data_IF_316113588763
#
_entry.id   IF_316113588763
#
_cell.length_a   1.000
_cell.length_b   1.000
_cell.length_c   1.000
_cell.angle_alpha   90.00
_cell.angle_beta   90.00
_cell.angle_gamma   90.00
#
_symmetry.space_group_name_H-M   'P 1'
#
loop_
_entity.id
_entity.type
_entity.pdbx_description
1 polymer ?
#
# COMPACT_ATOMS: atom_id res chain seq x y z
N UNK A 1 -25.40 -5.62 0.62
CA UNK A 1 -24.47 -5.99 0.90
C UNK A 1 -24.75 -6.43 2.87
N UNK A 2 -24.84 -7.13 3.64
CA UNK A 2 -24.90 -7.35 4.65
C UNK A 2 -23.70 -6.94 5.70
N UNK A 3 -24.86 -6.28 6.28
CA UNK A 3 -24.34 -5.35 7.99
C UNK A 3 -23.86 -6.62 8.70
N UNK A 4 -23.25 -7.21 8.76
CA UNK A 4 -23.01 -7.65 10.24
C UNK A 4 -22.64 -7.17 11.49
N UNK A 5 -23.03 -6.86 12.52
CA UNK A 5 -22.28 -6.49 13.94
C UNK A 5 -21.35 -6.87 14.28
N UNK A 6 -20.84 -5.85 15.34
CA UNK A 6 -19.88 -6.28 16.02
C UNK A 6 -20.65 -6.64 17.55
N UNK A 7 -20.70 -7.71 18.07
CA UNK A 7 -21.63 -8.02 19.41
C UNK A 7 -20.67 -8.81 20.41
N UNK A 8 -21.05 -7.30 21.53
CA UNK A 8 -20.35 -7.47 22.78
C UNK A 8 -21.67 -8.00 23.90
N UNK A 9 -21.46 -8.95 24.38
CA UNK A 9 -22.26 -10.26 25.55
C UNK A 9 -21.59 -10.23 26.94
N UNK A 10 -21.13 -9.13 27.25
CA UNK A 10 -20.51 -9.48 28.77
C UNK A 10 -21.56 -10.11 30.17
N UNK A 11 -22.29 -10.94 30.15
CA UNK A 11 -22.75 -11.67 30.69
C UNK A 11 -22.58 -13.12 30.84
N UNK A 12 -22.99 -13.86 31.76
CA UNK A 12 -22.32 -15.37 32.32
C UNK A 12 -22.51 -16.12 31.21
N UNK A 13 -21.29 -16.76 31.35
CA UNK A 13 -21.32 -17.88 30.05
C UNK A 13 -21.34 -17.84 28.94
N UNK A 14 -21.41 -16.82 27.98
CA UNK A 14 -22.16 -16.28 26.94
C UNK A 14 -20.51 -16.27 25.79
N UNK A 15 -19.35 -16.40 26.52
CA UNK A 15 -18.11 -16.63 25.91
C UNK A 15 -17.43 -18.04 26.04
N UNK A 16 -18.02 -18.85 26.50
CA UNK A 16 -17.64 -20.27 26.88
C UNK A 16 -17.72 -20.97 25.55
N UNK A 17 -16.17 -21.62 25.56
CA UNK A 17 -15.69 -22.44 24.58
C UNK A 17 -15.38 -23.74 24.92
N UNK A 18 -15.73 -24.36 25.91
CA UNK A 18 -15.24 -25.44 26.70
C UNK A 18 -16.11 -26.43 26.47
N UNK A 19 -17.50 -26.31 26.60
CA UNK A 19 -18.74 -27.34 26.67
C UNK A 19 -20.04 -26.76 25.54
N UNK A 20 -20.37 -27.40 24.81
CA UNK A 20 -21.27 -27.16 23.88
C UNK A 20 -21.18 -25.82 22.79
N UNK A 21 -21.85 -24.86 22.71
CA UNK A 21 -22.11 -23.91 21.84
C UNK A 21 -22.44 -23.02 22.88
N UNK A 22 -21.69 -21.82 22.77
CA UNK A 22 -22.04 -20.38 23.64
C UNK A 22 -22.45 -19.28 22.42
N UNK A 23 -23.13 -18.45 23.20
CA UNK A 23 -24.21 -17.48 22.00
C UNK A 23 -22.86 -16.71 21.36
N UNK A 24 -21.68 -16.38 21.83
CA UNK A 24 -20.42 -16.20 21.19
C UNK A 24 -20.06 -16.68 19.56
N UNK A 25 -20.00 -18.17 19.84
CA UNK A 25 -19.85 -18.81 18.60
C UNK A 25 -21.07 -19.28 17.84
N UNK A 26 -22.88 -18.89 18.67
CA UNK A 26 -23.74 -18.69 17.65
C UNK A 26 -23.89 -17.73 16.45
N UNK A 27 -23.23 -16.33 17.49
CA UNK A 27 -22.97 -15.16 16.46
C UNK A 27 -21.96 -15.76 15.12
N UNK A 28 -20.82 -16.31 15.45
CA UNK A 28 -20.15 -16.39 14.39
C UNK A 28 -20.41 -17.66 13.13
N UNK A 29 -21.16 -18.32 13.87
CA UNK A 29 -21.76 -20.05 12.72
C UNK A 29 -22.95 -19.59 12.36
N UNK A 30 -23.53 -18.34 12.67
CA UNK A 30 -24.98 -18.19 11.74
C UNK A 30 -24.72 -18.13 10.63
N UNK A 31 -25.57 -18.54 9.49
CA UNK A 31 -25.91 -18.58 8.23
C UNK A 31 -24.91 -19.50 7.65
N UNK A 32 -24.52 -18.57 6.32
CA UNK A 32 -23.85 -19.35 5.78
C UNK A 32 -22.80 -18.56 4.73
N UNK A 33 -21.20 -18.72 4.18
CA UNK A 33 -20.76 -18.23 3.20
C UNK A 33 -21.25 -17.13 2.21
N UNK A 34 -22.31 -17.86 1.61
CA UNK A 34 -23.22 -16.80 0.66
C UNK A 34 -24.73 -16.38 1.07
N UNK A 35 -24.97 -16.66 2.38
CA UNK A 35 -26.07 -15.64 3.37
C UNK A 35 -25.54 -16.00 4.46
N UNK A 36 -24.66 -14.70 5.02
CA UNK A 36 -23.88 -14.47 5.85
C UNK A 36 -24.75 -14.12 6.87
N UNK A 37 -24.91 -14.40 8.10
CA UNK A 37 -25.71 -14.19 9.76
C UNK A 37 -24.93 -13.92 10.71
N UNK A 38 -25.59 -13.05 12.06
CA UNK A 38 -24.60 -13.31 13.10
C UNK A 38 -23.50 -11.99 13.22
N UNK A 39 -22.74 -12.20 13.57
CA UNK A 39 -21.90 -11.20 13.67
C UNK A 39 -20.39 -11.01 13.36
N UNK A 40 -19.55 -10.31 12.53
CA UNK A 40 -18.21 -10.38 12.23
C UNK A 40 -17.03 -10.52 13.21
N UNK A 41 -17.48 -10.29 14.74
CA UNK A 41 -16.76 -11.21 15.62
C UNK A 41 -17.58 -10.83 16.91
N UNK A 42 -16.97 -11.51 18.24
CA UNK A 42 -18.13 -11.46 19.16
C UNK A 42 -17.12 -11.14 20.33
N UNK A 43 -17.29 -10.38 21.65
CA UNK A 43 -16.82 -10.72 22.73
C UNK A 43 -18.18 -11.25 24.08
N UNK A 44 -17.73 -12.22 24.31
CA UNK A 44 -18.27 -12.57 25.46
C UNK A 44 -17.82 -13.42 26.40
N UNK A 45 -18.02 -13.56 28.04
CA UNK A 45 -17.54 -14.48 28.82
C UNK A 45 -17.40 -15.73 29.17
N UNK A 46 -16.03 -16.29 29.78
CA UNK A 46 -16.27 -17.85 29.54
C UNK A 46 -16.84 -18.27 30.64
N UNK A 47 -17.20 -18.10 31.80
CA UNK A 47 -17.62 -18.22 32.92
C UNK A 47 -19.13 -18.07 33.81
N UNK A 48 -19.69 -18.55 34.75
CA UNK A 48 -20.83 -18.25 35.12
C UNK A 48 -20.49 -17.66 36.32
N UNK A 49 -19.48 -17.34 36.52
CA UNK A 49 -18.94 -16.42 38.19
C UNK A 49 -19.01 -15.10 37.93
N UNK A 50 -19.65 -14.66 36.88
CA UNK A 50 -19.46 -13.26 36.50
C UNK A 50 -19.88 -11.63 37.19
N UNK A 51 -19.55 -10.62 37.33
CA UNK A 51 -19.82 -9.41 38.31
C UNK A 51 -19.90 -8.35 37.20
N UNK A 52 -21.02 -7.91 37.22
CA UNK A 52 -21.74 -6.53 35.87
C UNK A 52 -20.79 -5.71 36.80
N UNK A 53 -20.39 -5.65 37.99
CA UNK A 53 -19.14 -3.82 38.09
C UNK A 53 -18.16 -4.21 37.01
N UNK A 54 -16.94 -4.88 37.12
CA UNK A 54 -16.18 -5.44 36.52
C UNK A 54 -16.41 -5.66 34.55
N UNK A 55 -17.33 -6.16 34.30
CA UNK A 55 -17.96 -6.73 33.15
C UNK A 55 -18.41 -5.27 32.23
N UNK A 56 -19.31 -4.37 33.00
CA UNK A 56 -19.26 -2.99 32.35
C UNK A 56 -18.58 -1.83 31.99
N UNK A 57 -17.22 -2.05 32.72
CA UNK A 57 -16.22 -0.91 32.36
C UNK A 57 -15.41 -1.93 31.30
N UNK A 58 -15.63 -3.38 31.16
CA UNK A 58 -14.95 -3.35 29.79
C UNK A 58 -15.82 -3.12 28.74
N UNK A 59 -16.97 -3.54 28.86
CA UNK A 59 -17.98 -2.95 28.12
C UNK A 59 -18.02 -1.70 27.46
N UNK A 60 -18.23 -0.63 28.50
CA UNK A 60 -17.92 0.86 28.07
C UNK A 60 -16.47 1.26 27.66
N UNK A 61 -15.22 0.47 28.01
CA UNK A 61 -13.93 0.62 27.84
C UNK A 61 -14.14 0.23 26.12
N UNK A 62 -14.74 -0.84 25.71
CA UNK A 62 -14.56 -1.40 24.28
C UNK A 62 -15.35 -0.03 23.42
N UNK A 63 -16.87 0.36 24.01
CA UNK A 63 -17.26 1.57 23.34
C UNK A 63 -16.21 2.60 23.52
N UNK A 64 -15.85 2.84 24.03
CA UNK A 64 -15.32 4.12 24.53
C UNK A 64 -13.38 4.44 23.01
N UNK A 65 -13.13 3.06 23.32
CA UNK A 65 -11.78 2.55 21.98
C UNK A 65 -12.54 2.77 20.61
N UNK A 66 -13.19 2.35 20.67
CA UNK A 66 -14.05 2.50 19.15
C UNK A 66 -14.46 4.00 18.62
N UNK A 67 -15.30 4.65 19.82
CA UNK A 67 -16.20 6.02 19.29
C UNK A 67 -15.30 6.77 19.62
N UNK A 68 -14.60 7.47 20.49
CA UNK A 68 -13.89 8.54 21.23
C UNK A 68 -12.46 8.46 20.98
N UNK A 69 -11.95 7.50 20.77
CA UNK A 69 -10.41 7.22 20.50
C UNK A 69 -10.12 6.31 19.05
N UNK A 70 -11.09 6.18 18.20
CA UNK A 70 -11.16 5.44 17.15
C UNK A 70 -10.63 4.00 16.81
N UNK A 71 -10.31 3.35 17.65
CA UNK A 71 -9.65 2.42 17.31
C UNK A 71 -10.12 1.26 16.46
N UNK A 72 -9.28 0.54 15.20
CA UNK A 72 -10.00 0.35 14.19
C UNK A 72 -10.37 -1.29 14.21
N UNK A 73 -9.82 -2.10 15.06
CA UNK A 73 -9.40 -3.60 15.21
C UNK A 73 -10.70 -4.24 16.64
N UNK A 74 -11.20 -4.98 16.26
CA UNK A 74 -11.83 -5.80 17.23
C UNK A 74 -11.02 -6.11 18.50
N UNK A 75 -9.61 -6.47 18.23
CA UNK A 75 -9.02 -6.81 19.06
C UNK A 75 -8.64 -5.43 19.93
N UNK A 76 -8.09 -4.52 18.91
CA UNK A 76 -8.00 -3.29 19.94
C UNK A 76 -8.82 -2.33 20.98
N UNK A 77 -10.40 -2.36 20.16
CA UNK A 77 -11.55 -2.20 21.17
C UNK A 77 -11.33 -2.93 22.20
N UNK A 78 -11.01 -4.66 22.23
CA UNK A 78 -11.44 -5.28 23.37
C UNK A 78 -10.15 -4.87 24.34
N UNK A 79 -8.84 -4.78 24.17
CA UNK A 79 -7.64 -4.41 24.64
C UNK A 79 -8.38 -2.99 25.39
N UNK A 80 -8.41 -2.44 24.93
CA UNK A 80 -9.00 -0.75 25.39
C UNK A 80 -10.03 -1.29 27.01
N UNK A 81 -11.08 -1.90 26.40
CA UNK A 81 -11.94 -2.71 27.73
C UNK A 81 -11.41 -2.81 28.50
N UNK A 82 -10.52 -3.64 28.74
CA UNK A 82 -9.86 -4.36 29.52
C UNK A 82 -8.54 -3.36 30.55
N UNK A 83 -8.17 -2.22 29.61
CA UNK A 83 -7.28 -1.68 30.17
C UNK A 83 -7.81 -0.85 31.15
N UNK A 84 -9.05 -0.35 30.55
CA UNK A 84 -9.95 0.61 31.11
C UNK A 84 -10.17 -0.13 32.49
N UNK A 85 -10.67 -1.54 32.84
CA UNK A 85 -11.04 -2.35 34.13
C UNK A 85 -9.78 -1.85 35.10
N UNK A 86 -8.63 -2.30 34.36
CA UNK A 86 -6.99 -2.19 34.94
C UNK A 86 -6.86 -1.03 35.38
N UNK A 87 -7.20 0.09 34.94
CA UNK A 87 -7.23 1.90 34.97
C UNK A 87 -8.31 2.12 36.10
N UNK A 88 -9.67 1.59 36.64
CA UNK A 88 -10.44 1.15 37.64
C UNK A 88 -9.98 1.16 38.77
N UNK A 89 -9.58 -0.32 38.87
CA UNK A 89 -9.07 -1.05 39.66
C UNK A 89 -7.59 -1.08 39.21
N UNK A 90 -6.77 -0.37 39.72
CA UNK A 90 -5.01 -0.41 39.76
C UNK A 90 -4.59 -1.88 40.76
N UNK A 91 -4.81 -1.37 41.84
CA UNK A 91 -4.88 -2.69 43.22
C UNK A 91 -5.01 -3.60 43.29
N UNK A 92 -6.02 -4.04 41.73
CA UNK A 92 -6.44 -5.64 41.57
C UNK A 92 -6.77 -6.39 43.22
N UNK A 93 -7.57 -5.84 44.17
CA UNK A 93 -7.98 -6.55 45.31
C UNK A 93 -8.37 -7.92 44.69
N UNK A 94 -8.86 -9.03 45.49
CA UNK A 94 -8.85 -10.27 45.32
C UNK A 94 -8.86 -10.47 43.76
N UNK A 95 -8.24 -10.35 42.85
CA UNK A 95 -7.41 -10.62 41.32
C UNK A 95 -8.78 -10.18 40.44
N UNK A 96 -9.60 -9.62 40.87
CA UNK A 96 -10.51 -9.51 39.99
C UNK A 96 -10.25 -8.86 38.99
N UNK A 97 -9.35 -8.02 38.74
CA UNK A 97 -8.97 -7.36 37.34
C UNK A 97 -8.10 -8.35 36.54
N UNK A 98 -7.38 -8.67 37.09
CA UNK A 98 -6.72 -10.55 36.44
C UNK A 98 -7.52 -11.35 35.69
N UNK A 99 -8.54 -11.89 36.75
CA UNK A 99 -10.19 -12.84 36.08
C UNK A 99 -10.79 -12.38 35.21
N UNK A 100 -11.09 -11.11 35.39
CA UNK A 100 -12.24 -10.72 34.11
C UNK A 100 -11.52 -10.51 33.30
N UNK A 101 -10.22 -10.25 32.98
CA UNK A 101 -9.30 -9.81 31.88
C UNK A 101 -9.24 -11.19 30.73
N UNK A 102 -9.55 -12.33 31.95
CA UNK A 102 -8.80 -13.59 31.60
C UNK A 102 -10.42 -13.76 30.46
N UNK A 103 -11.45 -13.90 31.76
CA UNK A 103 -12.60 -14.07 31.09
C UNK A 103 -13.41 -13.30 29.93
N UNK A 104 -12.83 -12.48 29.78
CA UNK A 104 -13.43 -11.56 28.87
C UNK A 104 -12.97 -11.64 27.52
N UNK A 105 -13.59 -12.76 26.83
CA UNK A 105 -12.65 -13.41 25.68
C UNK A 105 -13.24 -13.05 24.26
N UNK A 106 -12.43 -12.67 22.92
CA UNK A 106 -12.78 -12.31 21.70
C UNK A 106 -12.90 -13.46 20.80
N UNK A 107 -14.45 -13.65 20.48
CA UNK A 107 -14.01 -14.69 18.99
C UNK A 107 -14.71 -13.93 17.72
N UNK A 108 -13.42 -14.55 16.91
CA UNK A 108 -13.54 -13.87 15.27
C UNK A 108 -12.16 -13.50 15.14
N UNK A 109 -12.06 -13.16 13.98
CA UNK A 109 -10.71 -12.36 13.74
C UNK A 109 -10.31 -11.22 14.66
N UNK A 110 -8.93 -10.81 15.27
CA UNK A 110 -8.71 -9.74 16.06
C UNK A 110 -8.20 -8.77 14.86
N UNK A 111 -7.43 -9.09 14.09
CA UNK A 111 -7.57 -7.91 12.91
C UNK A 111 -9.01 -7.43 11.97
N UNK A 112 -10.10 -8.20 12.11
CA UNK A 112 -11.42 -7.40 11.87
C UNK A 112 -11.45 -6.11 12.14
N UNK A 113 -11.31 -5.25 11.11
CA UNK A 113 -11.83 -3.61 10.85
C UNK A 113 -13.08 -3.67 11.16
N UNK A 114 -13.48 -2.73 12.34
CA UNK A 114 -14.82 -1.59 12.89
C UNK A 114 -15.31 -1.24 11.70
N UNK A 115 -16.69 -0.97 10.76
CA UNK A 115 -17.12 -0.33 10.55
C UNK A 115 -17.89 0.72 11.27
N UNK A 116 -17.90 2.10 11.49
CA UNK A 116 -18.17 2.83 12.44
C UNK A 116 -19.53 4.26 12.03
N UNK A 117 -19.73 3.72 10.53
CA UNK A 117 -20.35 4.69 9.72
C UNK A 117 -20.80 3.18 8.54
N UNK A 118 -22.21 3.95 7.73
CA UNK A 118 -22.69 3.41 6.29
C UNK A 118 -21.57 3.39 5.68
N UNK A 119 -20.93 2.52 5.13
CA UNK A 119 -20.01 2.48 4.05
C UNK A 119 -19.80 3.21 2.97
N UNK A 120 -19.28 4.29 2.42
CA UNK A 120 -18.73 4.77 1.14
C UNK A 120 -18.43 3.72 0.37
N UNK A 121 -18.72 4.35 -1.40
CA UNK A 121 -17.92 3.04 -2.50
C UNK A 121 -16.85 4.01 -2.80
N UNK A 122 -15.90 3.15 -2.94
CA UNK A 122 -14.44 3.88 -3.32
C UNK A 122 -14.45 3.84 -4.97
N UNK A 123 -14.32 5.00 -5.70
CA UNK A 123 -13.83 5.07 -7.01
C UNK A 123 -12.34 4.97 -7.00
N UNK A 124 -11.88 4.31 -7.81
CA UNK A 124 -10.12 3.94 -8.05
C UNK A 124 -9.92 4.29 -9.87
N UNK A 125 -9.31 4.92 -9.52
CA UNK A 125 -8.60 4.96 -11.36
C UNK A 125 -7.46 4.41 -11.31
N UNK A 126 -7.09 3.46 -12.39
CA UNK A 126 -6.47 2.67 -12.83
C UNK A 126 -6.19 2.59 -14.31
N UNK A 127 -5.27 1.84 -14.81
CA UNK A 127 -4.91 1.75 -16.20
C UNK A 127 -5.83 0.19 -16.08
N UNK A 128 -6.22 -0.34 -17.23
CA UNK A 128 -7.08 -1.82 -16.63
C UNK A 128 -6.02 -2.85 -17.82
N UNK A 129 -4.97 -2.24 -18.62
CA UNK A 129 -4.25 -3.33 -19.25
C UNK A 129 -2.85 -2.09 -19.43
N UNK A 130 -1.27 -3.04 -18.98
CA UNK A 130 -0.83 -2.49 -19.65
C UNK A 130 0.30 -3.59 -19.79
N UNK A 131 1.49 -2.98 -20.86
CA UNK A 131 2.24 -3.77 -21.52
C UNK A 131 3.50 -4.49 -20.79
N UNK A 132 4.30 -5.45 -21.39
CA UNK A 132 4.96 -6.15 -20.52
C UNK A 132 6.21 -5.03 -21.07
N UNK A 133 7.03 -5.02 -19.70
CA UNK A 133 7.97 -4.02 -19.78
C UNK A 133 8.13 -2.57 -18.91
N UNK A 134 6.28 -2.10 -18.79
CA UNK A 134 5.53 -0.93 -18.08
C UNK A 134 6.40 -1.43 -16.59
N UNK A 135 6.86 -0.67 -16.25
CA UNK A 135 7.94 -0.43 -14.87
C UNK A 135 7.17 0.29 -13.33
N UNK A 136 5.49 0.33 -13.76
CA UNK A 136 5.32 1.41 -12.72
C UNK A 136 3.79 1.77 -13.28
N UNK A 137 2.88 2.26 -12.14
CA UNK A 137 1.67 2.07 -12.25
C UNK A 137 0.80 2.91 -11.15
N UNK A 138 0.43 4.08 -11.63
CA UNK A 138 -0.49 5.28 -10.64
C UNK A 138 -2.00 4.97 -10.62
N UNK A 139 -2.02 4.89 -9.26
CA UNK A 139 -3.89 4.50 -8.76
C UNK A 139 -4.25 6.00 -8.14
N UNK A 140 -5.16 6.45 -8.58
CA UNK A 140 -5.84 7.27 -7.81
C UNK A 140 -7.52 6.83 -6.77
N UNK A 141 -7.24 7.09 -5.47
CA UNK A 141 -8.15 7.10 -5.12
C UNK A 141 -9.39 7.98 -4.33
N UNK A 142 -10.82 7.91 -5.09
CA UNK A 142 -11.73 9.15 -4.50
C UNK A 142 -12.83 8.44 -3.74
N UNK A 143 -13.63 8.63 -3.49
CA UNK A 143 -14.93 8.56 -3.01
C UNK A 143 -15.89 9.05 -4.17
N UNK A 144 -17.13 8.34 -3.65
CA UNK A 144 -18.60 8.68 -4.94
C UNK A 144 -19.23 9.79 -5.24
N UNK A 145 -18.28 11.08 -4.45
CA UNK A 145 -18.37 12.55 -4.77
C UNK A 145 -17.35 12.98 -5.57
N UNK A 146 -16.63 12.09 -5.64
CA UNK A 146 -14.79 12.63 -6.16
C UNK A 146 -13.75 13.65 -5.18
N UNK A 147 -14.39 13.35 -4.08
CA UNK A 147 -13.50 13.44 -3.13
C UNK A 147 -12.17 12.18 -2.58
N UNK A 148 -10.66 13.14 -2.92
CA UNK A 148 -9.58 12.62 -2.44
C UNK A 148 -9.59 11.57 -1.57
N UNK A 149 -8.98 10.53 -0.86
CA UNK A 149 -8.98 9.19 -0.05
C UNK A 149 -7.25 8.89 0.16
N UNK A 150 -7.40 10.29 1.06
CA UNK A 150 -6.04 9.45 2.21
C UNK A 150 -5.75 8.27 2.35
N UNK A 151 -4.35 7.56 2.95
CA UNK A 151 -4.46 6.67 3.76
C UNK A 151 -5.45 5.37 3.31
N UNK A 152 -5.93 5.37 2.34
CA UNK A 152 -6.72 4.03 1.73
C UNK A 152 -5.37 3.13 1.22
N UNK A 153 -5.27 2.02 1.96
CA UNK A 153 -4.49 0.69 1.48
C UNK A 153 -4.35 0.68 0.51
N UNK A 154 -3.73 0.82 -0.45
CA UNK A 154 -3.75 -0.11 -2.18
C UNK A 154 -2.58 -1.50 -2.03
N UNK A 155 -2.81 -2.48 -2.62
CA UNK A 155 -2.29 -3.80 -2.75
C UNK A 155 -2.41 -4.30 -3.92
N UNK A 156 -1.28 -4.25 -4.52
CA UNK A 156 -1.26 -5.20 -5.76
C UNK A 156 -0.58 -6.76 -6.01
N UNK A 157 -1.24 -7.50 -6.28
CA UNK A 157 -0.81 -9.18 -6.18
C UNK A 157 -0.85 -10.08 -7.89
N UNK A 158 -0.04 -10.17 -7.91
CA UNK A 158 0.66 -11.07 -9.30
C UNK A 158 1.19 -12.21 -9.12
N UNK A 159 0.42 -13.48 -9.56
CA UNK A 159 1.03 -15.20 -9.33
C UNK A 159 1.15 -15.51 -7.83
N UNK A 160 2.16 -16.33 -7.81
CA UNK A 160 3.07 -16.85 -6.38
C UNK A 160 3.89 -15.83 -5.88
N UNK A 161 3.24 -14.70 -6.06
CA UNK A 161 4.36 -13.61 -4.79
C UNK A 161 5.38 -12.80 -6.11
N UNK A 162 4.99 -12.92 -7.20
CA UNK A 162 5.85 -12.40 -8.19
C UNK A 162 5.86 -10.67 -8.37
N UNK A 163 4.51 -10.13 -7.88
CA UNK A 163 4.14 -8.86 -7.13
C UNK A 163 3.42 -8.99 -6.38
N UNK A 164 4.06 -8.35 -4.89
CA UNK A 164 2.85 -8.19 -4.04
C UNK A 164 3.42 -6.84 -2.82
N UNK A 165 2.58 -6.13 -3.25
CA UNK A 165 3.33 -4.84 -2.72
C UNK A 165 1.88 -3.86 -2.18
N UNK A 166 2.36 -3.40 -0.86
CA UNK A 166 0.77 -2.62 -0.42
C UNK A 166 1.36 -1.08 -0.18
N UNK A 167 0.72 -0.07 -0.25
CA UNK A 167 1.18 1.37 -0.11
C UNK A 167 -0.01 2.13 0.35
N UNK A 168 0.14 3.16 1.01
CA UNK A 168 -1.30 3.90 1.45
C UNK A 168 -1.04 5.46 0.46
N UNK A 169 -2.28 5.79 0.36
CA UNK A 169 -2.58 6.89 -0.85
C UNK A 169 -2.33 7.75 0.04
N UNK A 170 -1.50 8.72 -1.11
CA UNK A 170 -1.21 10.39 -0.25
C UNK A 170 -2.60 11.33 -0.10
N UNK A 171 -1.79 12.49 0.11
CA UNK A 171 -2.84 13.66 0.46
C UNK A 171 -4.25 14.01 -0.56
N UNK A 172 -3.46 13.82 -2.03
CA UNK A 172 -4.04 13.60 -2.94
C UNK A 172 -5.19 12.57 -3.63
N UNK A 173 -4.94 11.10 -3.11
CA UNK A 173 -5.70 10.16 -3.33
C UNK A 173 -4.71 9.19 -3.87
N UNK A 174 -3.27 9.92 -4.40
CA UNK A 174 -2.64 9.11 -5.38
C UNK A 174 -1.63 8.06 -4.61
N UNK A 175 -1.24 7.17 -5.21
CA UNK A 175 -0.16 6.02 -4.93
C UNK A 175 0.79 5.59 -6.05
N UNK A 176 1.60 5.46 -6.21
CA UNK A 176 2.51 5.12 -7.40
C UNK A 176 3.04 3.56 -6.68
N UNK A 177 3.77 2.70 -7.60
CA UNK A 177 4.24 1.36 -7.31
C UNK A 177 5.04 1.48 -8.43
N UNK A 178 6.53 1.37 -8.32
CA UNK A 178 7.43 0.50 -9.01
C UNK A 178 7.01 -0.47 -9.09
N UNK A 179 7.01 -1.41 -10.51
CA UNK A 179 6.64 -2.46 -10.64
C UNK A 179 8.43 -3.33 -11.56
N UNK A 180 8.05 -4.86 -11.20
CA UNK A 180 9.20 -5.54 -11.36
C UNK A 180 9.09 -7.07 -11.85
N UNK A 181 8.70 -7.53 -12.98
CA UNK A 181 7.71 -8.60 -13.28
C UNK A 181 8.17 -8.67 -15.06
N UNK A 182 8.26 -10.26 -14.90
CA UNK A 182 8.88 -10.66 -15.97
C UNK A 182 7.87 -11.33 -17.01
N UNK A 183 7.25 -11.67 -16.98
CA UNK A 183 5.48 -12.49 -17.45
C UNK A 183 4.39 -11.64 -17.75
N UNK A 184 3.64 -11.81 -18.86
CA UNK A 184 2.43 -11.89 -18.70
C UNK A 184 1.05 -12.65 -17.70
N UNK A 185 0.47 -11.91 -17.82
CA UNK A 185 -0.77 -12.38 -16.86
C UNK A 185 -1.42 -11.07 -16.38
N UNK A 186 -1.94 -11.54 -15.14
CA UNK A 186 -3.09 -10.11 -14.19
C UNK A 186 -2.65 -10.16 -12.94
N UNK A 187 -2.37 -8.71 -12.35
CA UNK A 187 -2.55 -8.11 -11.60
C UNK A 187 -3.44 -7.78 -10.79
N UNK A 188 -4.09 -8.38 -9.54
CA UNK A 188 -5.38 -8.41 -8.78
C UNK A 188 -4.64 -6.72 -7.97
N UNK A 189 -5.77 -6.18 -8.04
CA UNK A 189 -5.59 -5.04 -7.12
C UNK A 189 -6.69 -4.65 -6.21
N UNK A 190 -6.50 -4.20 -4.92
CA UNK A 190 -7.87 -4.45 -4.12
C UNK A 190 -6.77 -3.33 -3.50
N UNK A 191 -7.79 -1.86 -2.66
CA UNK A 191 -8.36 -1.33 -1.93
C UNK A 191 -9.17 -1.37 -0.61
N UNK A 192 -8.93 -0.79 0.32
CA UNK A 192 -9.41 -0.89 1.23
C UNK A 192 -8.95 0.56 2.34
N UNK A 193 -9.87 1.19 2.75
CA UNK A 193 -10.13 1.91 3.97
C UNK A 193 -11.29 1.96 4.81
N UNK A 194 -11.30 2.26 6.56
CA UNK A 194 -11.96 2.31 7.44
C UNK A 194 -13.36 3.08 6.64
N UNK A 195 -14.67 2.27 7.11
CA UNK A 195 -16.05 2.86 6.63
C UNK A 195 -16.17 2.80 5.24
N UNK A 196 -15.02 2.56 4.37
CA UNK A 196 -15.47 2.23 2.42
C UNK A 196 -15.95 1.01 2.24
N UNK A 197 -16.30 0.72 1.22
CA UNK A 197 -16.70 -0.71 0.70
C UNK A 197 -15.09 -1.09 0.09
N UNK A 198 -14.81 -2.21 0.20
CA UNK A 198 -13.56 -2.47 -0.55
C UNK A 198 -13.58 -2.69 -1.61
N UNK A 199 -12.77 -1.94 -2.73
CA UNK A 199 -12.43 -2.13 -4.10
C UNK A 199 -11.74 -3.42 -4.36
N UNK A 200 -12.58 -3.92 -5.70
CA UNK A 200 -11.24 -4.96 -6.03
C UNK A 200 -11.38 -4.94 -7.50
N UNK A 201 -10.48 -4.90 -8.19
CA UNK A 201 -9.93 -4.61 -9.71
C UNK A 201 -8.62 -5.59 -10.43
N UNK A 202 -8.47 -5.58 -11.81
CA UNK A 202 -7.42 -6.39 -12.45
C UNK A 202 -6.96 -5.34 -13.62
N UNK A 203 -5.73 -5.56 -13.56
CA UNK A 203 -4.83 -5.24 -14.62
C UNK A 203 -4.19 -6.42 -15.31
N UNK A 204 -4.40 -5.83 -16.66
CA UNK A 204 -4.01 -7.38 -17.71
C UNK A 204 -2.50 -6.78 -17.94
N UNK A 205 -1.77 -7.65 -17.87
CA UNK A 205 -0.12 -7.17 -18.53
C UNK A 205 -0.40 -7.99 -20.15
N UNK A 206 -0.14 -7.59 -20.72
CA UNK A 206 -0.10 -8.19 -22.33
C UNK A 206 1.48 -7.76 -22.92
N UNK A 207 1.06 -8.70 -24.27
CA UNK A 207 2.56 -8.37 -25.39
C UNK A 207 2.27 -7.62 -26.04
N UNK A 208 2.75 -6.11 -26.35
CA UNK A 208 2.51 -5.52 -27.66
C UNK A 208 4.30 -4.84 -27.74
N UNK A 209 4.26 -3.60 -28.58
CA UNK A 209 5.22 -3.14 -28.75
C UNK A 209 5.41 -2.16 -27.50
N UNK A 210 6.91 -2.46 -26.92
CA UNK A 210 6.86 -1.75 -25.47
C UNK A 210 8.31 -1.12 -25.27
N UNK A 211 8.49 -0.01 -24.79
CA UNK A 211 10.18 0.56 -24.50
C UNK A 211 9.90 0.66 -23.25
N UNK A 212 10.67 0.22 -22.21
CA UNK A 212 10.99 1.04 -20.72
C UNK A 212 12.57 1.07 -20.44
N UNK A 213 12.64 1.19 -19.07
CA UNK A 213 13.97 1.12 -18.40
C UNK A 213 14.27 -0.73 -18.72
N UNK A 214 15.69 -0.54 -18.72
CA UNK A 214 16.24 -1.43 -18.35
C UNK A 214 17.02 -2.28 -17.01
N UNK A 215 16.18 -2.91 -16.32
CA UNK A 215 16.87 -2.99 -15.11
C UNK A 215 17.74 -3.81 -14.76
N UNK A 216 18.47 -4.77 -16.09
CA UNK A 216 19.29 -5.66 -16.45
C UNK A 216 20.75 -4.88 -16.39
N UNK A 217 20.42 -3.34 -16.57
CA UNK A 217 21.62 -2.36 -16.79
C UNK A 217 21.96 -1.25 -16.08
N UNK A 218 22.93 -1.08 -15.62
CA UNK A 218 23.14 0.18 -14.75
C UNK A 218 22.89 1.55 -15.74
N UNK A 219 21.98 2.53 -14.66
CA UNK A 219 21.93 3.81 -15.37
C UNK A 219 23.38 4.29 -15.18
N UNK A 220 24.25 5.05 -15.80
CA UNK A 220 25.36 5.65 -15.13
C UNK A 220 25.32 7.02 -15.13
N UNK A 221 26.09 7.72 -14.16
CA UNK A 221 26.26 8.98 -13.97
C UNK A 221 27.48 9.09 -14.32
N UNK A 222 27.74 10.07 -15.23
CA UNK A 222 28.76 10.62 -16.14
C UNK A 222 29.35 11.68 -15.95
N UNK A 223 29.71 12.49 -16.62
CA UNK A 223 30.85 13.78 -16.29
C UNK A 223 30.88 14.01 -14.90
N UNK A 224 31.53 13.11 -14.02
CA UNK A 224 31.83 13.37 -12.58
C UNK A 224 32.96 12.33 -12.55
N UNK A 225 33.42 12.49 -11.31
CA UNK A 225 34.72 11.99 -10.62
C UNK A 225 34.74 9.67 -10.43
N UNK A 226 33.21 10.08 -9.84
CA UNK A 226 33.48 9.11 -8.75
C UNK A 226 31.62 7.93 -9.50
N UNK A 227 31.16 8.56 -10.44
CA UNK A 227 29.91 8.12 -10.93
C UNK A 227 28.86 7.98 -9.95
N UNK A 228 29.22 8.28 -8.90
CA UNK A 228 27.56 9.03 -8.10
C UNK A 228 27.17 10.27 -8.23
N UNK A 229 25.53 10.51 -7.98
CA UNK A 229 24.83 11.19 -7.90
C UNK A 229 25.09 12.28 -6.71
N UNK A 230 25.74 13.51 -6.62
CA UNK A 230 26.35 13.93 -5.20
C UNK A 230 25.65 15.60 -5.48
N UNK A 231 25.08 15.94 -3.94
CA UNK A 231 24.53 17.56 -4.05
C UNK A 231 25.21 18.29 -4.40
N UNK A 232 25.26 19.24 -5.62
CA UNK A 232 25.75 20.37 -6.23
C UNK A 232 26.31 19.89 -7.35
N UNK A 233 25.99 19.20 -7.50
CA UNK A 233 26.93 18.11 -9.20
C UNK A 233 25.99 18.81 -10.42
N UNK A 234 26.74 19.10 -11.45
CA UNK A 234 26.16 18.81 -12.62
C UNK A 234 26.37 17.90 -13.22
N UNK A 235 25.62 16.60 -13.96
CA UNK A 235 25.98 15.39 -13.95
C UNK A 235 25.45 15.08 -15.97
N UNK A 236 25.77 14.30 -16.37
CA UNK A 236 24.78 13.70 -17.32
C UNK A 236 24.77 12.14 -16.63
N UNK A 237 23.00 11.78 -17.18
CA UNK A 237 22.64 10.26 -17.04
C UNK A 237 22.69 9.74 -18.25
N UNK A 238 23.54 8.73 -18.06
CA UNK A 238 23.14 7.62 -19.53
C UNK A 238 21.65 6.63 -19.09
N UNK A 239 20.59 6.28 -19.83
CA UNK A 239 19.45 5.73 -19.00
C UNK A 239 19.53 4.55 -20.24
N UNK A 240 19.68 3.38 -20.06
CA UNK A 240 19.00 2.01 -21.03
C UNK A 240 17.69 1.90 -21.24
N UNK A 241 17.59 1.87 -22.12
CA UNK A 241 16.38 1.69 -22.81
C UNK A 241 15.99 0.04 -23.42
N UNK A 242 15.40 -0.88 -22.55
CA UNK A 242 15.07 -1.97 -23.60
C UNK A 242 13.87 -2.33 -24.57
N UNK A 243 13.55 -3.05 -25.56
CA UNK A 243 12.90 -3.24 -26.25
C UNK A 243 12.12 -4.60 -25.47
N UNK A 244 10.64 -4.37 -25.28
CA UNK A 244 10.05 -5.83 -24.62
C UNK A 244 9.04 -6.64 -24.91
N UNK A 245 9.06 -5.69 -26.68
CA UNK A 245 7.97 -6.31 -27.92
C UNK A 245 8.59 -6.73 -28.75
N UNK A 246 7.78 -7.41 -29.86
CA UNK A 246 8.61 -8.61 -30.36
C UNK A 246 9.01 -7.89 -31.92
N UNK A 247 8.70 -6.94 -32.04
CA UNK A 247 9.09 -6.01 -33.44
C UNK A 247 9.84 -4.61 -33.02
N UNK A 248 10.79 -4.68 -34.12
CA UNK A 248 11.78 -3.59 -34.37
C UNK A 248 10.93 -2.63 -33.65
N UNK A 249 11.68 -1.37 -32.96
CA UNK A 249 11.21 0.35 -32.49
C UNK A 249 12.48 1.44 -33.56
N UNK A 250 11.80 1.95 -34.41
CA UNK A 250 12.67 2.56 -34.80
C UNK A 250 12.93 4.29 -34.50
N UNK A 251 13.46 4.94 -34.73
CA UNK A 251 13.54 6.47 -34.13
C UNK A 251 12.95 6.43 -32.68
N UNK A 252 13.67 6.18 -31.68
CA UNK A 252 13.07 6.31 -30.39
C UNK A 252 13.69 7.72 -30.03
N UNK A 253 13.04 8.18 -29.18
CA UNK A 253 13.10 9.38 -28.79
C UNK A 253 12.63 9.41 -26.64
N UNK A 254 13.56 10.32 -26.18
CA UNK A 254 12.98 9.70 -24.81
C UNK A 254 12.75 11.58 -24.22
N UNK A 255 11.94 11.65 -23.31
CA UNK A 255 12.49 13.10 -22.62
C UNK A 255 12.27 12.44 -21.24
N UNK A 256 13.41 13.52 -20.35
CA UNK A 256 13.39 13.01 -19.08
C UNK A 256 12.56 14.49 -18.37
N UNK A 257 11.81 14.22 -17.21
CA UNK A 257 11.06 14.55 -16.41
C UNK A 257 11.30 14.23 -15.01
N UNK A 258 11.08 15.29 -14.18
CA UNK A 258 11.60 15.36 -12.36
C UNK A 258 10.32 16.15 -11.73
N UNK A 259 9.74 16.11 -11.02
CA UNK A 259 8.66 17.00 -9.76
C UNK A 259 9.61 17.32 -8.74
N UNK A 260 10.98 16.86 -8.59
CA UNK A 260 11.90 17.26 -7.42
C UNK A 260 12.20 18.52 -7.35
N UNK A 261 12.33 19.54 -6.65
CA UNK A 261 12.72 20.87 -6.39
C UNK A 261 14.50 20.78 -6.20
N UNK A 262 14.76 19.59 -6.36
CA UNK A 262 16.35 19.55 -6.24
C UNK A 262 17.08 19.98 -7.43
N UNK A 263 16.08 19.37 -8.45
CA UNK A 263 16.43 18.71 -9.33
C UNK A 263 15.88 19.95 -10.95
N UNK A 264 17.38 20.18 -11.47
CA UNK A 264 17.35 21.02 -13.03
C UNK A 264 17.75 20.31 -13.62
N UNK A 265 16.68 20.11 -14.82
CA UNK A 265 17.05 19.17 -16.29
C UNK A 265 17.62 19.97 -17.36
N UNK A 266 19.27 20.05 -17.71
CA UNK A 266 20.00 20.89 -18.12
C UNK A 266 19.46 20.55 -19.88
N UNK A 267 19.54 19.11 -20.03
CA UNK A 267 19.09 18.52 -21.63
C UNK A 267 18.10 17.39 -21.38
N UNK A 268 16.66 17.94 -21.21
CA UNK A 268 15.58 16.73 -21.16
C UNK A 268 15.07 15.75 -22.39
N UNK A 269 15.97 15.52 -23.70
CA UNK A 269 15.91 15.07 -24.46
C UNK A 269 17.09 14.19 -24.96
N UNK A 270 17.12 12.94 -25.34
CA UNK A 270 17.89 12.18 -25.79
C UNK A 270 17.34 11.06 -26.83
N UNK A 271 18.16 10.82 -27.68
CA UNK A 271 17.98 9.96 -29.13
C UNK A 271 18.66 8.66 -28.94
N UNK A 272 17.36 7.84 -28.97
CA UNK A 272 18.07 6.48 -28.77
C UNK A 272 18.37 5.21 -29.94
N UNK A 273 17.69 5.83 -31.23
CA UNK A 273 17.55 5.30 -32.66
C UNK A 273 16.54 4.12 -32.66
N UNK A 274 17.02 3.43 -33.60
CA UNK A 274 16.21 1.91 -33.55
C UNK A 274 16.63 0.85 -32.10
N UNK A 275 15.70 -0.07 -31.72
CA UNK A 275 16.02 -1.19 -30.68
C UNK A 275 15.23 -1.96 -31.26
N UNK A 276 16.32 -2.92 -31.67
CA UNK A 276 15.65 -4.43 -31.56
C UNK A 276 14.58 -5.26 -30.62
N UNK A 277 13.59 -6.35 -31.00
CA UNK A 277 13.42 -7.04 -30.07
C UNK A 277 14.20 -7.47 -28.79
N UNK A 278 13.74 -7.19 -27.84
CA UNK A 278 14.87 -8.01 -26.49
C UNK A 278 16.26 -7.33 -26.24
N UNK A 279 16.49 -6.51 -27.15
CA UNK A 279 17.94 -5.85 -27.04
C UNK A 279 17.16 -4.26 -26.32
N UNK A 280 18.90 -4.08 -25.65
CA UNK A 280 18.58 -2.26 -24.62
C UNK A 280 20.15 -1.57 -25.38
N UNK A 281 19.27 -0.16 -25.48
CA UNK A 281 20.05 0.60 -25.94
C UNK A 281 20.47 1.46 -25.20
N UNK A 282 21.50 2.59 -25.00
CA UNK A 282 21.80 3.55 -24.07
C UNK A 282 21.87 4.56 -25.43
N UNK A 283 21.00 5.86 -24.96
CA UNK A 283 20.93 7.22 -26.12
C UNK A 283 22.42 8.04 -26.30
N UNK A 284 22.15 9.15 -27.01
CA UNK A 284 22.81 9.41 -27.01
C UNK A 284 22.30 10.69 -27.86
N UNK A 285 22.27 12.72 -27.13
CA UNK A 285 23.46 12.80 -26.06
C UNK A 285 22.85 12.38 -24.78
N UNK A 286 23.75 12.05 -23.60
CA UNK A 286 22.74 12.11 -21.80
C UNK A 286 22.28 12.99 -21.76
N UNK A 287 21.42 12.85 -21.02
CA UNK A 287 20.11 13.64 -20.65
C UNK A 287 21.40 14.44 -19.45
N UNK A 288 21.15 15.92 -19.46
CA UNK A 288 21.86 16.55 -18.32
C UNK A 288 20.94 17.05 -17.51
N UNK A 289 21.39 17.06 -15.78
CA UNK A 289 20.82 17.59 -14.86
C UNK A 289 22.09 18.21 -13.89
N UNK A 290 21.54 19.30 -13.23
CA UNK A 290 22.70 19.95 -11.66
C UNK A 290 21.52 19.29 -10.50
N UNK A 291 22.00 18.74 -9.50
CA UNK A 291 21.18 18.91 -8.33
C UNK A 291 22.08 19.92 -7.50
N UNK A 292 20.65 19.99 -6.83
CA UNK A 292 21.27 21.53 -5.67
C UNK A 292 21.73 20.67 -4.62
N UNK A 293 22.87 21.46 -3.72
CA UNK A 293 23.66 21.22 -3.40
C UNK A 293 22.99 21.34 -1.71
N UNK A 294 21.46 21.38 -1.75
CA UNK A 294 20.19 21.30 -0.79
C UNK A 294 19.66 20.18 -0.90
N UNK A 295 20.11 18.94 -1.62
CA UNK A 295 19.50 17.66 -2.25
C UNK A 295 19.99 16.84 -0.85
N UNK A 296 19.22 15.96 -0.68
CA UNK A 296 19.76 14.99 0.96
C UNK A 296 20.20 13.85 0.74
N UNK A 297 21.46 13.41 1.51
CA UNK A 297 21.92 11.94 1.07
C UNK A 297 21.18 11.08 1.13
N UNK A 298 20.96 9.86 0.44
CA UNK A 298 20.32 8.81 0.89
C UNK A 298 18.49 9.13 0.35
N UNK A 299 18.32 9.87 -0.43
CA UNK A 299 16.96 10.56 -1.29
C UNK A 299 17.24 9.94 -2.48
N UNK A 300 16.19 9.45 -2.91
CA UNK A 300 15.86 8.37 -3.91
C UNK A 300 14.91 9.23 -4.97
N UNK A 301 15.80 9.98 -5.68
CA UNK A 301 15.31 10.96 -6.78
C UNK A 301 14.47 9.91 -7.56
N UNK A 302 12.99 10.41 -7.89
CA UNK A 302 12.08 9.75 -9.07
C UNK A 302 11.84 10.65 -10.55
N UNK A 303 12.42 9.84 -11.53
CA UNK A 303 12.08 10.44 -12.71
C UNK A 303 11.17 10.17 -13.63
N UNK A 304 10.32 10.43 -14.68
CA UNK A 304 9.54 9.76 -15.46
C UNK A 304 10.35 10.51 -16.77
N UNK A 305 10.19 9.13 -17.46
CA UNK A 305 10.90 8.97 -19.06
C UNK A 305 9.38 8.71 -19.46
N UNK A 306 9.53 10.21 -20.42
CA UNK A 306 8.57 9.61 -22.08
C UNK A 306 9.21 9.49 -22.99
N UNK A 307 8.78 8.14 -23.63
CA UNK A 307 9.57 7.40 -24.34
C UNK A 307 8.25 7.76 -25.72
N UNK A 308 8.95 8.04 -27.18
CA UNK A 308 8.22 7.56 -28.26
C UNK A 308 8.67 7.92 -29.34
N UNK A 309 8.08 6.38 -30.18
CA UNK A 309 8.74 6.46 -31.11
C UNK A 309 8.13 7.49 -32.66
N UNK A 310 8.89 7.80 -33.03
CA UNK A 310 8.81 9.36 -34.19
C UNK A 310 8.38 8.60 -35.65
N UNK A 311 7.99 7.19 -35.79
CA UNK A 311 7.82 6.53 -36.83
C UNK A 311 6.23 6.25 -36.77
N UNK A 312 6.08 5.32 -35.83
CA UNK A 312 4.32 4.65 -35.33
C UNK A 312 3.86 5.41 -34.48
N UNK A 313 4.35 6.53 -33.86
CA UNK A 313 3.66 7.60 -32.97
C UNK A 313 3.14 6.76 -31.60
N UNK A 314 3.88 5.81 -31.23
CA UNK A 314 3.78 5.02 -30.27
C UNK A 314 4.01 5.47 -28.93
N UNK A 315 3.90 5.87 -27.88
CA UNK A 315 3.98 6.54 -26.71
C UNK A 315 3.81 5.82 -25.28
N UNK A 316 5.46 5.46 -24.89
CA UNK A 316 5.39 4.82 -23.49
C UNK A 316 5.79 5.78 -22.84
N UNK A 317 5.72 5.31 -20.81
CA UNK A 317 6.20 6.03 -20.05
C UNK A 317 7.12 4.99 -19.09
N UNK A 318 8.01 5.35 -18.81
CA UNK A 318 8.80 4.49 -17.61
C UNK A 318 9.46 5.53 -16.67
N UNK A 319 9.37 4.55 -15.24
CA UNK A 319 9.82 5.06 -13.71
C UNK A 319 11.38 4.75 -13.62
N UNK A 320 12.11 5.74 -13.59
CA UNK A 320 13.62 5.68 -13.18
C UNK A 320 14.15 6.65 -12.12
N UNK A 321 14.28 5.59 -11.22
CA UNK A 321 14.91 5.67 -9.66
C UNK A 321 16.45 5.95 -10.01
N UNK A 322 16.71 7.63 -9.23
CA UNK A 322 17.96 7.60 -8.93
C UNK A 322 18.71 8.06 -7.32
N UNK A 323 19.48 7.34 -7.01
CA UNK A 323 19.72 7.46 -5.57
C UNK A 323 20.95 8.56 -5.63
N UNK A 324 20.77 9.76 -4.36
CA UNK A 324 21.63 10.52 -4.01
C UNK A 324 22.45 10.42 -3.29
N UNK A 325 23.95 10.40 -3.63
CA UNK A 325 25.13 10.21 -2.65
C UNK A 325 25.60 11.35 -2.04
N UNK A 326 25.70 11.17 -0.85
CA UNK A 326 26.77 12.88 -0.25
C UNK A 326 27.76 12.00 0.97
N UNK A 327 29.02 13.17 0.35
CA UNK A 327 30.19 13.14 1.19
C UNK A 327 29.74 12.75 2.97
N UNK A 328 30.35 11.80 3.15
CA UNK A 328 29.94 12.14 4.84
C UNK A 328 31.59 12.37 5.34
N UNK A 329 31.65 13.86 6.26
CA UNK A 329 32.89 14.04 6.67
C UNK A 329 32.69 13.57 7.61
N UNK A 330 33.62 12.21 7.81
CA UNK A 330 34.25 11.44 9.16
C UNK A 330 35.47 12.72 9.97
N UNK A 331 34.16 13.24 10.79
CA UNK A 331 35.04 13.95 11.52
C UNK A 331 34.98 13.40 13.07
N UNK A 332 36.89 12.59 12.75
CA UNK A 332 37.23 12.06 13.85
C UNK A 332 37.12 12.71 14.92
N UNK A 333 36.68 12.91 15.87
CA UNK A 333 36.86 13.49 17.11
C UNK A 333 37.85 12.67 18.13
#
# INVERSE_FOLDING_TARGET
GYMLPFAVVLTCDTGSFTAGTSLSEHFLIAGSPSTPRGAIASVGTATTGTHTRFNNIVDMGIFDGIFPKGLETTSAALANGKLALYNTYPSNLSNSVSIFSHWNNLMGDPATHLWTKKPVVLDVYHDTEIQLGCNFIDIEVQDEFGGNIEGAMVTLLKGNDEIFVSKYSDEMGQVMFPLNYSSTGTIYLTVTKKNYQPYQGVIDITSGPSISLDYQQDILVIDNEDGLLNPGETVGLSIPLKNFGSTNIEEVVATLNSSSEYVTITNPTVYYGSIDPGQSQYGFPNFGLTLSGAAINGENLEFRLDVTDYISLDEWQSFVPVDVYGCYLIVDG
#
